data_IF_134256884368
#
_entry.id   IF_134256884368
#
_cell.length_a   1.000
_cell.length_b   1.000
_cell.length_c   1.000
_cell.angle_alpha   90.00
_cell.angle_beta   90.00
_cell.angle_gamma   90.00
#
_symmetry.space_group_name_H-M   'P 1'
#
loop_
_entity.id
_entity.type
_entity.pdbx_description
1 polymer ?
#
# COMPACT_ATOMS: atom_id res chain seq x y z
N UNK A 1 15.92 4.29 7.12
CA UNK A 1 15.50 4.12 5.55
C UNK A 1 14.44 3.40 6.04
N UNK A 2 13.43 4.31 5.54
CA UNK A 2 11.67 4.05 5.40
C UNK A 2 11.29 3.28 4.21
N UNK A 3 10.57 1.84 4.36
CA UNK A 3 10.37 0.84 3.04
C UNK A 3 9.06 0.67 3.40
N UNK A 4 7.87 0.80 2.53
CA UNK A 4 6.43 0.93 1.98
C UNK A 4 6.28 -0.64 1.21
N UNK A 5 6.21 -1.84 2.20
CA UNK A 5 5.88 -2.47 1.18
C UNK A 5 4.37 -3.20 1.21
N UNK A 6 3.92 -3.20 0.04
CA UNK A 6 2.50 -3.39 -0.29
C UNK A 6 2.16 -4.96 -0.87
N UNK A 7 1.08 -5.44 -0.59
CA UNK A 7 0.73 -6.64 -0.70
C UNK A 7 -0.42 -6.82 -1.13
N UNK A 8 -0.68 -7.22 -2.90
CA UNK A 8 -1.87 -6.77 -3.36
C UNK A 8 -2.27 -8.32 -3.56
N UNK A 9 -3.61 -8.91 -3.28
CA UNK A 9 -4.85 -9.49 -3.92
C UNK A 9 -5.67 -8.87 -4.65
N UNK A 10 -6.58 -10.19 -5.00
CA UNK A 10 -7.65 -9.90 -5.77
C UNK A 10 -8.52 -9.17 -5.32
N UNK A 11 -8.63 -8.98 -3.95
CA UNK A 11 -9.47 -7.91 -3.26
C UNK A 11 -9.23 -7.37 -1.67
N UNK A 12 -8.50 -7.89 -1.69
CA UNK A 12 -7.70 -7.00 -0.44
C UNK A 12 -6.52 -6.55 -0.42
N UNK A 13 -6.05 -5.13 0.09
CA UNK A 13 -4.58 -4.93 -0.12
C UNK A 13 -4.03 -4.71 0.91
N UNK A 14 -3.10 -5.07 1.56
CA UNK A 14 -2.21 -5.17 2.63
C UNK A 14 -1.30 -3.99 2.78
N UNK A 15 -0.78 -3.26 3.90
CA UNK A 15 0.04 -2.61 3.53
C UNK A 15 1.40 -2.63 4.83
N UNK A 16 2.33 -2.63 4.49
CA UNK A 16 3.80 -2.62 6.36
C UNK A 16 4.66 -1.38 5.35
N UNK A 17 5.27 -0.59 6.30
CA UNK A 17 5.82 0.31 6.92
C UNK A 17 6.67 -0.08 7.70
N UNK A 18 7.99 0.02 7.54
CA UNK A 18 9.04 -0.11 7.87
C UNK A 18 10.32 0.84 8.11
N UNK A 19 11.24 0.98 9.32
CA UNK A 19 11.76 2.05 9.73
C UNK A 19 13.35 1.23 10.40
N UNK A 20 14.02 0.95 9.27
CA UNK A 20 15.58 0.00 9.88
C UNK A 20 14.92 -0.99 10.29
N UNK A 21 14.23 -1.79 9.77
CA UNK A 21 13.71 -3.24 10.10
C UNK A 21 12.66 -3.25 10.83
N UNK A 22 12.11 -2.24 11.67
CA UNK A 22 10.92 -1.82 12.79
C UNK A 22 9.64 -1.72 12.08
N UNK A 23 8.87 -2.82 11.94
CA UNK A 23 7.61 -2.26 11.85
C UNK A 23 7.10 -1.00 12.68
N UNK A 24 6.78 -0.13 11.77
CA UNK A 24 6.26 1.25 12.17
C UNK A 24 4.22 1.09 12.08
N UNK A 25 4.31 0.83 11.10
CA UNK A 25 2.48 0.97 10.62
C UNK A 25 2.11 -0.66 9.73
N UNK A 26 0.71 -0.60 9.81
CA UNK A 26 0.68 -2.13 9.01
C UNK A 26 -0.77 -1.81 9.08
N UNK A 27 -1.63 -2.62 7.98
CA UNK A 27 -2.80 -2.29 7.70
C UNK A 27 -3.44 -2.76 6.65
N UNK A 28 -4.75 -3.03 6.12
CA UNK A 28 -5.22 -3.31 4.89
C UNK A 28 -6.11 -2.39 4.73
N UNK A 29 -6.63 -2.06 3.14
CA UNK A 29 -7.40 -1.76 2.50
C UNK A 29 -8.14 -2.67 1.54
N UNK A 30 -9.13 -2.57 1.06
CA UNK A 30 -10.36 -2.64 -0.08
C UNK A 30 -10.81 -2.05 -0.80
N UNK A 31 -10.53 -2.25 -2.13
CA UNK A 31 -11.03 -1.48 -3.33
C UNK A 31 -12.63 -2.47 -3.67
N UNK A 32 -13.70 -1.88 -3.28
CA UNK A 32 -15.06 -2.89 -3.11
C UNK A 32 -15.94 -2.48 -4.59
N UNK A 33 -15.19 -1.63 -5.54
CA UNK A 33 -16.07 -1.38 -7.01
C UNK A 33 -16.17 -2.48 -7.59
N UNK A 34 -16.81 -2.49 -8.48
CA UNK A 34 -16.90 -3.43 -9.60
C UNK A 34 -16.26 -3.40 -10.88
N UNK A 35 -15.84 -1.88 -11.16
CA UNK A 35 -15.14 -1.49 -11.97
C UNK A 35 -14.14 -1.13 -11.83
N UNK A 36 -13.08 -1.42 -12.73
CA UNK A 36 -11.66 -1.89 -12.36
C UNK A 36 -10.94 -0.52 -12.64
N UNK A 37 -11.23 0.23 -12.98
CA UNK A 37 -10.45 1.87 -13.19
C UNK A 37 -10.98 2.61 -12.30
N UNK A 38 -12.27 2.27 -11.45
CA UNK A 38 -12.14 2.96 -10.18
C UNK A 38 -11.51 2.11 -9.02
N UNK A 39 -11.65 1.11 -9.25
CA UNK A 39 -10.40 0.16 -8.17
C UNK A 39 -9.01 0.70 -8.46
N UNK A 40 -8.44 0.72 -9.63
CA UNK A 40 -7.28 1.18 -9.34
C UNK A 40 -6.78 2.60 -9.40
N UNK A 41 -7.85 3.55 -9.45
CA UNK A 41 -7.99 5.10 -9.25
C UNK A 41 -7.46 4.72 -7.27
N UNK A 42 -8.78 3.83 -6.85
CA UNK A 42 -8.25 3.83 -5.00
C UNK A 42 -7.34 3.50 -4.73
N UNK A 43 -6.53 2.82 -5.13
CA UNK A 43 -5.45 2.26 -4.88
C UNK A 43 -4.58 2.94 -4.96
N UNK A 44 -4.53 3.40 -6.21
CA UNK A 44 -3.47 4.62 -6.68
C UNK A 44 -3.16 6.04 -5.33
N UNK A 45 -4.36 6.24 -5.41
CA UNK A 45 -4.67 7.42 -4.21
C UNK A 45 -4.36 6.86 -2.71
N UNK A 46 -4.40 5.54 -1.93
CA UNK A 46 -3.78 5.21 -1.00
C UNK A 46 -2.43 4.95 -1.06
N UNK A 47 -1.98 4.89 -2.30
CA UNK A 47 -0.29 4.42 -2.16
C UNK A 47 -0.24 6.09 -2.13
N UNK A 48 -0.47 7.31 -2.70
CA UNK A 48 -0.07 8.55 -2.88
C UNK A 48 -0.22 8.73 -1.07
N UNK A 49 -1.38 8.75 -0.44
CA UNK A 49 -1.50 9.17 0.93
C UNK A 49 -0.26 8.78 1.79
N UNK A 50 0.29 6.91 1.73
CA UNK A 50 1.18 6.38 2.65
C UNK A 50 2.42 6.91 1.91
N UNK A 51 2.81 7.38 0.78
CA UNK A 51 4.08 7.97 0.05
C UNK A 51 4.14 9.61 1.10
N UNK A 52 2.97 10.20 1.05
CA UNK A 52 2.77 11.61 1.32
C UNK A 52 3.17 11.74 3.07
N UNK A 53 2.48 10.88 4.14
CA UNK A 53 2.86 10.16 5.29
C UNK A 53 4.14 10.06 5.55
N UNK A 54 4.41 8.83 5.17
CA UNK A 54 5.75 7.98 5.44
C UNK A 54 6.56 8.38 4.39
N UNK A 55 6.87 9.01 3.63
CA UNK A 55 7.81 9.58 2.43
C UNK A 55 8.93 8.73 2.41
N UNK A 56 8.59 6.82 2.17
CA UNK A 56 9.53 5.73 2.06
C UNK A 56 10.21 6.27 0.98
N UNK A 57 11.73 5.59 1.20
CA UNK A 57 12.73 5.64 1.04
C UNK A 57 12.76 4.55 -0.42
N UNK A 58 11.77 3.28 -0.59
CA UNK A 58 11.80 2.50 -1.04
C UNK A 58 10.59 1.89 -1.32
N UNK A 59 9.60 1.49 -1.99
CA UNK A 59 8.55 0.88 -2.19
C UNK A 59 8.60 -0.50 -2.53
N UNK A 60 8.37 -1.67 -2.04
CA UNK A 60 8.32 -3.15 -2.67
C UNK A 60 6.73 -3.15 -3.03
N UNK A 61 6.59 -3.71 -3.57
CA UNK A 61 5.14 -4.47 -4.15
C UNK A 61 5.23 -5.87 -4.36
N UNK A 62 4.66 -6.40 -3.92
CA UNK A 62 4.56 -8.54 -3.80
C UNK A 62 3.01 -8.67 -4.22
N UNK A 63 3.01 -9.15 -5.82
CA UNK A 63 1.75 -10.04 -6.35
C UNK A 63 1.45 -11.43 -6.06
N UNK A 64 0.44 -11.54 -5.44
CA UNK A 64 0.07 -13.08 -4.58
C UNK A 64 -1.11 -13.24 -6.10
#
# INVERSE_FOLDING_TARGET
MIILALDQSSQVSGYSVFDDNKLIASGTFTASSNDVGKRFEYIRNKVNDFINEYKPDKIKIEDI
#
